data_IF_569258642820
#
_entry.id   IF_569258642820
#
_cell.length_a   1.000
_cell.length_b   1.000
_cell.length_c   1.000
_cell.angle_alpha   90.00
_cell.angle_beta   90.00
_cell.angle_gamma   90.00
#
_symmetry.space_group_name_H-M   'P 1'
#
loop_
_entity.id
_entity.type
_entity.pdbx_description
1 polymer ?
#
# COMPACT_ATOMS: atom_id res chain seq x y z
N UNK A 1 31.49 -13.00 -28.13
CA UNK A 1 30.05 -13.39 -28.70
C UNK A 1 29.72 -13.99 -27.54
N UNK A 2 30.22 -15.27 -26.54
CA UNK A 2 29.53 -15.33 -25.46
C UNK A 2 29.03 -14.98 -24.52
N UNK A 3 29.47 -13.57 -24.35
CA UNK A 3 29.40 -12.56 -23.62
C UNK A 3 27.87 -12.11 -24.02
N UNK A 4 27.72 -11.85 -25.08
CA UNK A 4 26.55 -10.90 -25.86
C UNK A 4 25.70 -12.32 -25.90
N UNK A 5 25.42 -13.25 -26.29
CA UNK A 5 24.78 -14.68 -26.16
C UNK A 5 23.61 -14.75 -24.49
N UNK A 6 24.92 -14.54 -23.43
CA UNK A 6 24.39 -14.90 -21.96
C UNK A 6 23.38 -13.28 -21.61
N UNK A 7 23.99 -12.10 -22.37
CA UNK A 7 23.43 -10.85 -21.85
C UNK A 7 22.01 -11.20 -22.52
N UNK A 8 21.65 -11.86 -24.04
CA UNK A 8 20.58 -11.94 -24.59
C UNK A 8 19.48 -12.65 -23.79
N UNK A 9 20.14 -14.08 -23.39
CA UNK A 9 19.48 -14.64 -22.54
C UNK A 9 19.04 -14.23 -21.62
N UNK A 10 19.81 -13.55 -21.10
CA UNK A 10 19.75 -12.95 -19.94
C UNK A 10 18.44 -12.40 -19.42
N UNK A 11 18.52 -11.26 -20.37
CA UNK A 11 17.25 -10.15 -20.92
C UNK A 11 15.89 -10.89 -21.45
N UNK A 12 16.10 -11.77 -21.93
CA UNK A 12 14.50 -13.28 -22.45
C UNK A 12 14.15 -13.92 -21.50
N UNK A 13 14.95 -14.07 -20.16
CA UNK A 13 14.92 -14.58 -19.33
C UNK A 13 13.73 -13.90 -18.27
N UNK A 14 14.52 -12.39 -18.30
CA UNK A 14 14.01 -11.29 -17.46
C UNK A 14 12.47 -10.85 -17.58
N UNK A 15 12.37 -10.48 -19.06
CA UNK A 15 11.12 -10.45 -19.89
C UNK A 15 10.28 -11.39 -19.58
N UNK A 16 10.35 -12.98 -19.04
CA UNK A 16 9.60 -13.90 -19.43
C UNK A 16 9.14 -13.70 -17.90
N UNK A 17 9.89 -13.47 -17.21
CA UNK A 17 9.78 -13.39 -15.83
C UNK A 17 9.04 -12.33 -15.33
N UNK A 18 9.08 -11.05 -15.99
CA UNK A 18 8.18 -10.60 -15.65
C UNK A 18 6.49 -10.33 -16.74
N UNK A 19 6.94 -10.69 -17.42
CA UNK A 19 5.55 -10.83 -17.97
C UNK A 19 4.49 -11.85 -17.45
N UNK A 20 5.42 -12.77 -16.55
CA UNK A 20 4.38 -13.90 -15.56
C UNK A 20 4.17 -13.31 -14.71
N UNK A 21 4.71 -12.15 -13.77
CA UNK A 21 4.38 -11.52 -12.97
C UNK A 21 3.33 -10.89 -13.18
N UNK A 22 3.42 -9.75 -14.09
CA UNK A 22 2.04 -9.00 -14.37
C UNK A 22 0.99 -9.70 -14.88
N UNK A 23 0.82 -10.71 -15.59
CA UNK A 23 -0.17 -11.45 -16.00
C UNK A 23 -0.89 -11.99 -14.36
N UNK A 24 -0.03 -12.45 -13.83
CA UNK A 24 -0.63 -13.16 -12.15
C UNK A 24 -1.03 -12.32 -11.28
N UNK A 25 -0.14 -10.94 -11.48
CA UNK A 25 -0.86 -9.58 -10.70
C UNK A 25 -2.03 -9.42 -10.97
N UNK A 26 -2.53 -9.19 -12.53
CA UNK A 26 -3.62 -8.56 -12.75
C UNK A 26 -5.13 -9.84 -12.63
N UNK A 27 -4.18 -10.97 -12.68
CA UNK A 27 -5.92 -12.08 -11.95
C UNK A 27 -5.85 -11.80 -10.58
N UNK A 28 -4.78 -11.97 -9.96
CA UNK A 28 -5.23 -11.64 -8.46
C UNK A 28 -5.81 -10.13 -8.16
N UNK A 29 -5.62 -8.94 -8.60
CA UNK A 29 -6.11 -7.82 -8.68
C UNK A 29 -7.39 -8.07 -8.88
N UNK A 30 -8.04 -8.36 -9.69
CA UNK A 30 -9.18 -8.84 -10.83
C UNK A 30 -10.02 -9.27 -9.47
N UNK A 31 -9.51 -10.70 -9.40
CA UNK A 31 -10.52 -12.08 -8.43
C UNK A 31 -10.48 -11.41 -7.45
N UNK A 32 -9.19 -10.23 -6.84
CA UNK A 32 -9.58 -9.41 -4.92
C UNK A 32 -10.98 -8.39 -5.49
N UNK A 33 -10.78 -7.81 -6.79
CA UNK A 33 -12.14 -7.02 -6.90
C UNK A 33 -13.27 -7.41 -6.88
N UNK A 34 -13.77 -8.92 -7.82
CA UNK A 34 -14.47 -9.50 -7.67
C UNK A 34 -15.05 -9.86 -6.33
N UNK A 35 -14.36 -10.49 -5.54
CA UNK A 35 -14.56 -11.50 -4.78
C UNK A 35 -15.21 -10.27 -3.38
N UNK A 36 -14.82 -9.11 -3.20
CA UNK A 36 -14.59 -8.12 -2.38
C UNK A 36 -16.38 -7.34 -2.74
N UNK A 37 -16.19 -7.45 -3.97
CA UNK A 37 -18.06 -6.94 -4.21
C UNK A 37 -18.23 -7.78 -4.06
N UNK A 38 -18.62 -9.18 -4.47
CA UNK A 38 -19.62 -10.14 -4.37
C UNK A 38 -19.60 -10.34 -2.52
N UNK A 39 -18.95 -10.14 -1.91
CA UNK A 39 -19.24 -10.04 -0.32
C UNK A 39 -19.81 -8.99 -0.16
N UNK A 40 -19.61 -7.76 -0.09
CA UNK A 40 -20.35 -6.29 -0.09
C UNK A 40 -21.76 -6.36 -0.22
N UNK A 41 -22.30 -6.89 -1.89
CA UNK A 41 -23.75 -7.48 -2.01
C UNK A 41 -24.19 -7.91 -1.17
N UNK A 42 -23.41 -8.68 -0.27
CA UNK A 42 -24.35 -9.89 0.64
C UNK A 42 -24.50 -9.37 2.45
N UNK A 43 -23.90 -7.99 1.86
CA UNK A 43 -23.60 -7.75 3.47
C UNK A 43 -25.25 -6.93 4.44
N UNK A 44 -25.50 -6.70 5.12
CA UNK A 44 -27.02 -6.03 5.32
C UNK A 44 -26.80 -4.85 4.69
N UNK A 45 -27.59 -3.89 4.47
CA UNK A 45 -27.96 -2.77 3.68
C UNK A 45 -27.44 -1.25 4.84
N UNK A 46 -27.51 -1.58 5.98
CA UNK A 46 -26.58 -0.76 7.40
C UNK A 46 -25.31 -0.56 7.16
N UNK A 47 -24.27 -1.68 6.58
CA UNK A 47 -23.61 -1.69 6.43
C UNK A 47 -22.91 -0.83 5.55
N UNK A 48 -23.28 0.00 4.65
CA UNK A 48 -23.05 0.82 3.66
C UNK A 48 -23.00 2.22 4.00
N UNK A 49 -23.88 2.63 5.02
CA UNK A 49 -24.13 3.67 5.49
C UNK A 49 -22.60 3.88 6.71
N UNK A 50 -22.93 3.43 7.59
CA UNK A 50 -21.39 2.87 8.56
C UNK A 50 -20.41 3.24 7.84
N UNK A 51 -19.65 2.40 6.57
CA UNK A 51 -18.70 2.21 6.11
C UNK A 51 -18.51 3.66 4.81
N UNK A 52 -19.00 4.13 4.51
CA UNK A 52 -19.33 4.99 3.14
C UNK A 52 -18.88 4.92 1.93
N UNK A 53 -19.63 5.08 0.58
CA UNK A 53 -19.13 5.08 -0.28
C UNK A 53 -17.95 5.16 -1.12
N UNK A 54 -17.23 6.46 -0.50
CA UNK A 54 -15.97 6.82 -0.78
C UNK A 54 -14.64 6.06 0.00
N UNK A 55 -15.20 5.49 1.11
CA UNK A 55 -14.01 4.56 1.50
C UNK A 55 -14.35 2.83 1.10
N UNK A 56 -15.48 2.43 0.93
CA UNK A 56 -15.65 1.37 -0.14
C UNK A 56 -14.98 1.56 -1.24
N UNK A 57 -15.27 2.21 -1.95
CA UNK A 57 -14.24 2.76 -3.37
C UNK A 57 -12.70 2.54 -2.99
N UNK A 58 -12.33 3.13 -2.08
CA UNK A 58 -11.12 2.85 -1.84
C UNK A 58 -10.80 1.36 -1.69
N UNK A 59 -11.18 0.74 -0.72
CA UNK A 59 -11.13 -0.69 -0.11
C UNK A 59 -10.91 -1.15 -1.55
N UNK A 60 -11.69 -1.39 -2.38
CA UNK A 60 -12.30 -2.22 -3.51
C UNK A 60 -11.08 -1.53 -4.75
N UNK A 61 -10.68 -0.51 -5.17
CA UNK A 61 -10.03 0.08 -6.28
C UNK A 61 -8.88 -0.09 -5.76
N UNK A 62 -8.30 0.91 -5.02
CA UNK A 62 -7.02 1.20 -4.65
C UNK A 62 -6.06 0.69 -3.88
N UNK A 63 -6.64 -0.67 -3.05
CA UNK A 63 -6.04 -1.32 -2.36
C UNK A 63 -5.82 -2.52 -2.88
N UNK A 64 -6.78 -2.98 -3.75
CA UNK A 64 -6.54 -4.22 -5.18
C UNK A 64 -5.47 -3.29 -6.12
N UNK A 65 -5.39 -2.66 -6.39
CA UNK A 65 -3.68 -1.75 -7.57
C UNK A 65 -2.42 -1.92 -6.69
N UNK A 66 -3.07 -1.36 -5.07
CA UNK A 66 -1.55 -1.79 -4.15
C UNK A 66 -1.03 -3.32 -4.30
N UNK A 67 -2.15 -4.31 -4.37
CA UNK A 67 -1.37 -5.61 -4.23
C UNK A 67 -1.14 -5.68 -5.66
N UNK A 68 -2.07 -5.57 -6.57
CA UNK A 68 -1.04 -5.69 -8.08
C UNK A 68 -0.13 -4.70 -8.86
N UNK A 69 0.33 -3.67 -8.04
CA UNK A 69 1.16 -3.00 -8.07
C UNK A 69 2.72 -3.37 -7.43
N UNK A 70 2.45 -4.41 -6.34
CA UNK A 70 3.41 -4.99 -5.29
C UNK A 70 3.83 -6.93 -6.32
N UNK A 71 2.42 -7.29 -6.45
CA UNK A 71 2.82 -8.37 -7.03
C UNK A 71 4.25 -8.68 -8.25
N UNK A 72 3.23 -7.50 -9.17
CA UNK A 72 3.95 -6.83 -10.78
C UNK A 72 5.45 -6.45 -10.88
N UNK A 73 5.64 -5.81 -9.57
CA UNK A 73 7.18 -4.94 -9.65
C UNK A 73 7.62 -5.29 -8.53
N UNK A 74 7.14 -5.41 -7.12
CA UNK A 74 8.15 -5.80 -6.03
C UNK A 74 8.31 -7.00 -5.54
N UNK A 75 7.63 -7.59 -6.20
CA UNK A 75 8.14 -9.06 -5.71
C UNK A 75 8.94 -9.59 -6.51
N UNK A 76 9.45 -9.22 -7.82
CA UNK A 76 10.41 -9.79 -8.73
C UNK A 76 11.47 -8.61 -8.25
N UNK A 77 11.49 -7.52 -7.63
CA UNK A 77 12.52 -6.19 -7.08
C UNK A 77 12.96 -7.30 -5.88
N UNK A 78 12.39 -7.95 -4.96
CA UNK A 78 12.68 -8.77 -3.75
C UNK A 78 13.96 -9.74 -4.34
N UNK A 79 13.43 -10.55 -5.49
CA UNK A 79 14.04 -11.63 -5.82
C UNK A 79 15.29 -11.36 -6.07
N UNK A 80 15.22 -9.92 -6.99
CA UNK A 80 16.27 -9.43 -7.46
C UNK A 80 17.34 -8.72 -6.38
N UNK A 81 16.46 -7.80 -5.20
CA UNK A 81 17.43 -7.82 -4.23
C UNK A 81 18.45 -9.04 -3.34
N UNK A 82 17.64 -10.50 -3.12
CA UNK A 82 18.32 -11.55 -2.51
C UNK A 82 19.47 -12.23 -3.32
N UNK A 83 19.45 -12.21 -5.40
CA UNK A 83 19.81 -12.78 -6.27
C UNK A 83 21.12 -11.96 -6.38
N UNK A 84 20.66 -10.56 -6.41
CA UNK A 84 22.32 -10.03 -6.92
C UNK A 84 22.97 -9.83 -5.97
N UNK A 85 23.06 -9.82 -4.50
CA UNK A 85 24.03 -9.99 -3.27
C UNK A 85 24.51 -10.77 -3.16
N UNK A 86 23.58 -12.34 -3.73
CA UNK A 86 24.17 -13.47 -3.85
C UNK A 86 25.50 -13.58 -5.19
N UNK A 87 24.97 -13.23 -6.04
CA UNK A 87 25.36 -13.37 -7.10
C UNK A 87 26.63 -12.22 -7.19
N UNK A 88 27.03 -11.08 -6.40
CA UNK A 88 27.84 -10.31 -5.70
C UNK A 88 28.88 -10.95 -5.01
N UNK A 89 28.69 -12.13 -3.96
CA UNK A 89 29.63 -12.50 -3.51
C UNK A 89 30.05 -13.25 -4.26
N UNK A 90 29.51 -13.99 -4.98
CA UNK A 90 30.07 -15.52 -5.95
C UNK A 90 31.23 -14.58 -6.49
N UNK A 91 30.84 -13.59 -7.30
CA UNK A 91 32.05 -13.09 -7.87
C UNK A 91 33.14 -12.58 -7.52
N UNK A 92 32.77 -11.86 -6.07
CA UNK A 92 33.94 -11.72 -4.81
C UNK A 92 35.15 -12.77 -4.78
N UNK A 93 35.05 -14.10 -4.98
CA UNK A 93 35.53 -15.38 -5.33
C UNK A 93 36.32 -16.03 -6.49
N UNK A 94 35.42 -15.27 -7.88
CA UNK A 94 35.48 -15.42 -8.74
C UNK A 94 36.91 -14.54 -9.55
N UNK A 95 37.07 -13.52 -9.10
CA UNK A 95 38.16 -12.43 -9.26
C UNK A 95 39.09 -11.94 -8.14
N UNK A 96 39.41 -10.91 -7.93
CA UNK A 96 40.17 -10.89 -6.94
C UNK A 96 39.77 -10.92 -5.51
N UNK A 97 39.31 -11.44 -4.79
CA UNK A 97 39.53 -11.66 -3.46
C UNK A 97 39.38 -10.23 -2.37
N UNK A 98 41.10 -9.48 -2.69
CA UNK A 98 41.36 -8.24 -1.87
C UNK A 98 40.40 -7.24 -2.35
N UNK A 99 40.29 -7.20 -3.30
CA UNK A 99 39.26 -6.37 -4.57
C UNK A 99 38.22 -6.18 -3.91
N UNK A 100 37.35 -7.32 -3.60
CA UNK A 100 36.32 -8.16 -3.44
C UNK A 100 36.10 -7.35 -1.89
N UNK A 101 37.01 -7.87 -0.85
CA UNK A 101 37.04 -7.57 0.68
C UNK A 101 36.70 -5.94 0.76
N UNK A 102 37.32 -5.03 0.00
CA UNK A 102 38.15 -3.60 -0.08
C UNK A 102 36.49 -3.17 -0.54
N UNK A 103 35.68 -3.57 -1.25
CA UNK A 103 34.29 -3.53 -2.14
C UNK A 103 33.38 -3.77 -0.68
N UNK A 104 33.11 -5.08 0.07
CA UNK A 104 32.53 -5.03 1.11
C UNK A 104 32.86 -4.28 2.54
N UNK A 105 33.67 -4.00 2.61
CA UNK A 105 33.76 -3.03 3.92
C UNK A 105 32.65 -1.88 4.12
N UNK A 106 32.59 -0.93 2.77
CA UNK A 106 31.34 0.37 2.30
C UNK A 106 30.46 -0.17 2.72
N UNK A 107 30.30 -1.20 1.82
CA UNK A 107 28.85 -1.90 1.59
C UNK A 107 28.43 -2.71 2.96
N UNK A 108 29.23 -3.09 3.75
CA UNK A 108 28.47 -3.64 5.36
C UNK A 108 28.26 -2.20 6.05
N UNK A 109 29.24 -1.60 6.25
CA UNK A 109 29.01 -0.33 6.75
C UNK A 109 27.55 0.68 6.37
N UNK A 110 27.30 0.73 5.41
CA UNK A 110 25.85 1.22 4.82
C UNK A 110 24.66 0.28 5.24
N UNK A 111 24.65 -1.07 4.85
CA UNK A 111 23.99 -1.77 5.32
C UNK A 111 24.36 -1.73 7.17
N UNK A 112 24.46 -1.85 7.78
CA UNK A 112 24.29 -1.60 9.66
C UNK A 112 23.98 -0.15 9.65
N UNK A 113 24.05 1.04 9.38
CA UNK A 113 23.88 2.29 8.68
C UNK A 113 22.42 2.31 8.17
N UNK A 114 21.93 1.60 7.12
CA UNK A 114 20.63 1.33 6.94
C UNK A 114 19.68 0.56 8.06
N UNK A 115 20.17 -0.59 8.56
CA UNK A 115 19.72 -1.09 9.45
C UNK A 115 18.91 0.03 10.61
N UNK A 116 19.46 0.83 11.30
CA UNK A 116 19.24 2.25 11.90
C UNK A 116 17.86 2.80 11.45
N UNK A 117 17.70 2.84 10.31
CA UNK A 117 17.11 3.71 9.83
C UNK A 117 15.61 2.84 9.20
N UNK A 118 15.34 1.10 9.73
CA UNK A 118 14.41 0.58 9.21
C UNK A 118 13.96 -0.48 10.83
N UNK A 119 13.05 -0.68 11.08
CA UNK A 119 12.79 -1.23 12.50
C UNK A 119 11.11 -0.59 13.23
N UNK A 120 10.69 -1.61 14.02
CA UNK A 120 9.14 -0.62 14.34
C UNK A 120 9.26 0.79 14.84
N UNK A 121 9.83 1.51 15.27
CA UNK A 121 9.71 2.50 15.59
C UNK A 121 9.69 3.52 14.77
N UNK A 122 10.17 3.28 12.88
CA UNK A 122 10.21 3.37 11.47
C UNK A 122 8.80 3.36 11.38
N UNK A 123 8.57 2.15 11.04
CA UNK A 123 6.85 1.68 11.04
C UNK A 123 5.71 2.72 11.93
N UNK A 124 6.14 2.52 12.99
CA UNK A 124 4.92 3.67 13.59
C UNK A 124 5.15 4.97 13.38
N UNK A 125 6.21 5.56 13.01
CA UNK A 125 6.18 6.52 12.20
C UNK A 125 5.98 7.09 10.93
N UNK A 126 6.00 5.83 10.05
CA UNK A 126 5.04 5.55 8.87
C UNK A 126 3.98 5.58 8.94
N UNK A 127 2.96 4.56 9.81
CA UNK A 127 1.75 4.95 10.14
C UNK A 127 1.07 6.65 10.48
N UNK A 128 1.76 7.28 11.39
CA UNK A 128 2.02 8.41 11.59
C UNK A 128 1.54 9.47 10.12
N UNK A 129 2.53 9.40 9.34
CA UNK A 129 2.71 9.63 8.10
C UNK A 129 1.48 9.84 7.36
N UNK A 130 0.97 8.28 7.08
CA UNK A 130 -0.42 8.03 6.62
C UNK A 130 -1.38 8.47 7.02
N UNK A 131 -1.19 8.49 8.11
CA UNK A 131 -2.83 8.68 8.80
C UNK A 131 -2.80 10.35 9.09
N UNK A 132 -1.95 11.06 9.29
CA UNK A 132 -1.47 12.44 8.48
C UNK A 132 -1.85 12.86 7.22
N UNK A 133 -1.77 12.04 6.54
CA UNK A 133 -2.39 12.28 4.69
C UNK A 133 -3.78 11.93 4.13
N UNK A 134 -3.60 11.00 5.05
CA UNK A 134 -5.52 10.70 4.64
C UNK A 134 -6.41 11.44 5.53
N UNK A 135 -6.20 12.59 6.46
CA UNK A 135 -6.37 13.88 7.45
C UNK A 135 -6.82 14.88 6.40
N UNK A 136 -5.76 14.99 5.71
CA UNK A 136 -5.30 16.06 5.06
C UNK A 136 -6.31 15.87 3.49
N UNK A 137 -6.42 14.57 2.90
CA UNK A 137 -7.07 14.20 1.97
C UNK A 137 -8.14 14.44 2.09
N UNK A 138 -9.15 14.14 3.15
CA UNK A 138 -10.11 13.85 3.66
C UNK A 138 -10.92 15.59 3.62
N UNK A 139 -9.69 16.32 4.72
CA UNK A 139 -10.11 17.68 4.77
C UNK A 139 -10.30 18.70 3.23
N UNK A 140 -9.53 18.41 2.84
CA UNK A 140 -9.24 18.95 1.24
C UNK A 140 -11.09 18.47 -0.07
N UNK A 141 -11.13 16.86 0.49
CA UNK A 141 -12.47 16.79 -0.39
C UNK A 141 -13.66 17.61 0.46
N UNK A 142 -13.57 17.62 1.94
CA UNK A 142 -14.77 18.60 2.72
C UNK A 142 -14.60 19.52 1.83
N UNK A 143 -13.50 20.28 2.00
CA UNK A 143 -13.33 22.06 1.75
C UNK A 143 -13.92 22.00 -0.17
N UNK A 144 -13.59 21.18 -0.87
CA UNK A 144 -14.03 21.20 -2.36
C UNK A 144 -15.46 21.24 -1.96
N UNK A 145 -16.00 19.97 -1.33
CA UNK A 145 -17.66 19.64 -1.36
C UNK A 145 -17.71 20.67 -1.14
N UNK A 146 -17.58 21.69 0.29
CA UNK A 146 -18.61 23.31 0.77
C UNK A 146 -18.14 24.38 0.21
N UNK A 147 -17.58 23.86 -0.68
CA UNK A 147 -17.46 26.01 -1.55
C UNK A 147 -18.32 26.17 -2.01
N UNK A 148 -19.74 25.46 -2.72
CA UNK A 148 -21.27 25.74 -3.06
C UNK A 148 -21.91 26.59 -1.62
N UNK A 149 -21.33 25.68 -0.31
CA UNK A 149 -22.27 26.29 0.89
C UNK A 149 -21.24 27.76 1.17
N UNK A 150 -20.19 27.64 1.27
CA UNK A 150 -19.44 29.10 1.43
C UNK A 150 -19.53 29.89 0.86
N UNK A 151 -19.67 29.80 -0.61
CA UNK A 151 -20.19 31.10 -1.35
C UNK A 151 -21.93 30.82 -1.45
N UNK A 152 -22.32 30.30 -1.10
CA UNK A 152 -23.77 31.09 -0.92
C UNK A 152 -23.62 31.99 0.58
N UNK A 153 -23.83 31.19 1.41
CA UNK A 153 -23.52 32.23 2.63
C UNK A 153 -22.41 32.80 3.38
N UNK A 154 -21.24 33.48 2.19
CA UNK A 154 -20.41 34.11 2.60
C UNK A 154 -19.27 33.69 4.03
N UNK A 155 -19.35 32.42 4.29
CA UNK A 155 -18.72 31.81 5.62
C UNK A 155 -17.33 31.44 4.93
N UNK A 156 -16.19 32.30 4.39
CA UNK A 156 -15.06 31.76 3.77
C UNK A 156 -13.84 31.03 5.02
N UNK A 157 -13.93 31.48 6.01
CA UNK A 157 -12.87 31.74 7.32
C UNK A 157 -13.03 30.25 8.01
N UNK A 158 -14.22 29.80 8.22
CA UNK A 158 -13.95 28.26 8.77
C UNK A 158 -13.59 27.09 8.29
N UNK A 159 -14.27 26.93 6.97
CA UNK A 159 -13.35 25.84 6.48
C UNK A 159 -12.47 25.77 5.89
N UNK A 160 -11.99 26.63 5.54
CA UNK A 160 -10.22 26.95 5.05
C UNK A 160 -9.16 26.13 5.83
N UNK A 161 -9.82 26.98 7.49
CA UNK A 161 -9.04 26.56 9.25
C UNK A 161 -8.85 25.08 9.23
N UNK A 162 -9.71 24.48 9.19
CA UNK A 162 -9.46 22.89 9.30
C UNK A 162 -8.58 22.35 8.15
N UNK A 163 -8.94 22.72 7.09
CA UNK A 163 -7.98 22.16 6.13
C UNK A 163 -6.56 23.17 6.30
N UNK A 164 -6.33 23.95 6.10
CA UNK A 164 -5.11 24.70 6.22
C UNK A 164 -4.63 24.03 8.00
N UNK A 165 -5.31 23.70 8.80
CA UNK A 165 -4.83 23.44 9.77
C UNK A 165 -4.28 21.80 9.43
N UNK A 166 -4.81 21.25 8.85
CA UNK A 166 -4.18 19.71 8.52
C UNK A 166 -3.22 19.55 7.97
N UNK A 167 -3.16 20.57 6.99
CA UNK A 167 -1.73 20.75 5.79
C UNK A 167 -0.45 20.99 6.93
N UNK A 168 -0.88 21.83 7.89
CA UNK A 168 0.08 22.79 8.59
C UNK A 168 1.03 21.32 9.81
N UNK A 169 -0.02 20.56 10.28
CA UNK A 169 -0.13 19.53 10.94
C UNK A 169 0.82 18.47 10.27
N UNK A 170 0.22 18.29 8.80
CA UNK A 170 0.93 17.57 8.22
C UNK A 170 2.85 17.65 7.52
N UNK A 171 2.78 18.91 7.36
CA UNK A 171 4.17 19.90 7.03
C UNK A 171 5.33 19.65 8.43
N UNK A 172 4.55 19.71 9.57
CA UNK A 172 5.42 19.53 11.05
C UNK A 172 5.57 18.04 11.08
N UNK A 173 5.16 17.39 10.72
CA UNK A 173 5.22 15.73 10.70
C UNK A 173 6.83 15.51 9.68
N UNK A 174 6.27 15.69 8.53
CA UNK A 174 7.21 15.60 7.30
C UNK A 174 8.65 16.18 7.85
N UNK A 175 8.74 17.53 8.07
CA UNK A 175 10.12 18.33 8.73
C UNK A 175 10.94 17.70 9.71
N UNK A 176 9.97 16.95 10.73
CA UNK A 176 10.35 16.45 11.54
C UNK A 176 11.29 14.79 11.51
N UNK A 177 10.44 14.46 10.66
CA UNK A 177 10.67 12.71 9.90
C UNK A 177 11.84 13.07 9.09
N UNK A 178 11.94 14.15 8.11
CA UNK A 178 12.97 14.29 7.06
C UNK A 178 14.68 14.73 7.94
N UNK A 179 13.91 15.53 9.05
CA UNK A 179 15.07 15.93 10.16
C UNK A 179 15.93 14.60 10.97
N UNK A 180 14.69 13.99 11.10
CA UNK A 180 15.34 12.60 11.53
C UNK A 180 16.35 11.46 10.63
N UNK A 181 15.71 11.32 9.64
CA UNK A 181 16.53 10.73 8.59
C UNK A 181 17.62 11.19 7.79
N UNK A 182 17.79 12.98 8.07
CA UNK A 182 18.77 13.48 6.89
C UNK A 182 20.29 12.96 7.47
N UNK A 183 20.61 12.91 8.81
CA UNK A 183 21.78 12.23 9.37
C UNK A 183 22.21 10.90 8.59
N UNK A 184 21.25 10.03 9.31
CA UNK A 184 21.35 8.70 8.78
C UNK A 184 21.84 8.36 7.48
N UNK A 185 20.92 9.13 6.39
CA UNK A 185 20.90 8.70 5.12
C UNK A 185 21.99 9.41 4.46
N UNK A 186 22.54 10.61 5.21
CA UNK A 186 24.04 11.46 4.23
C UNK A 186 25.15 10.34 4.45
N UNK A 187 25.22 9.34 5.73
CA UNK A 187 26.37 8.56 6.05
C UNK A 187 26.35 7.37 5.41
N UNK A 188 24.67 6.97 4.91
CA UNK A 188 24.72 6.13 4.26
C UNK A 188 24.84 5.98 2.93
N UNK A 189 24.46 7.03 2.17
CA UNK A 189 25.21 7.79 1.02
C UNK A 189 26.21 7.58 0.69
N UNK A 190 26.99 8.59 1.92
CA UNK A 190 28.54 8.47 1.66
C UNK A 190 29.37 7.20 1.97
N UNK A 191 29.19 6.10 2.70
CA UNK A 191 29.00 4.67 2.65
C UNK A 191 29.11 3.91 1.51
N UNK A 192 28.01 4.22 0.77
CA UNK A 192 27.80 3.28 -0.29
C UNK A 192 28.46 3.85 -2.06
N UNK A 193 28.67 5.23 -1.49
CA UNK A 193 29.64 5.82 -3.13
C UNK A 193 30.97 5.86 -2.15
N UNK A 194 31.44 5.42 -1.07
CA UNK A 194 32.45 5.28 -0.48
C UNK A 194 33.26 4.17 -1.30
N UNK A 195 32.71 2.97 -1.50
CA UNK A 195 32.78 1.56 -2.64
C UNK A 195 33.94 2.32 -3.21
N UNK A 196 33.84 3.16 -4.33
CA UNK A 196 34.45 3.37 -5.57
C UNK A 196 36.31 3.96 -4.83
N UNK A 197 35.93 4.99 -4.03
CA UNK A 197 37.02 5.64 -3.68
C UNK A 197 37.96 4.21 -2.71
N UNK A 198 36.96 3.66 -1.93
CA UNK A 198 38.04 2.59 -1.42
C UNK A 198 38.78 1.54 -2.33
N UNK A 199 38.15 1.08 -3.22
CA UNK A 199 39.09 0.76 -4.61
C UNK A 199 39.77 0.94 -4.91
N UNK A 200 40.02 2.38 -5.70
CA UNK A 200 40.90 3.11 -6.10
C UNK A 200 42.05 2.92 -4.96
N UNK A 201 41.86 3.82 -3.75
CA UNK A 201 42.70 3.70 -2.59
C UNK A 201 43.87 2.23 -2.62
N UNK A 202 42.69 1.10 -2.31
CA UNK A 202 43.66 -0.04 -2.26
C UNK A 202 43.76 -0.50 -3.43
N UNK A 203 43.34 -0.33 -4.63
CA UNK A 203 44.52 -0.49 -5.90
C UNK A 203 45.29 0.03 -5.67
N UNK A 204 45.38 0.96 -5.60
CA UNK A 204 46.82 1.92 -5.55
C UNK A 204 47.93 1.28 -4.54
N UNK A 205 47.16 1.13 -3.47
CA UNK A 205 47.78 -0.04 -2.63
C UNK A 205 48.74 -1.14 -2.86
N UNK A 206 47.92 -1.74 -3.54
CA UNK A 206 47.70 -3.39 -4.06
C UNK A 206 49.20 -3.11 -4.98
N UNK A 207 48.98 -1.92 -6.04
CA UNK A 207 50.35 -1.66 -6.89
C UNK A 207 51.56 -1.30 -6.41
N UNK A 208 51.98 -1.18 -5.54
CA UNK A 208 53.25 -0.81 -5.01
C UNK A 208 54.29 -1.47 -5.43
N UNK A 209 54.35 -2.60 -5.81
CA UNK A 209 55.57 -3.71 -6.34
C UNK A 209 55.21 -4.11 -7.58
N UNK A 210 54.16 -2.93 -8.61
CA UNK A 210 54.35 -3.23 -9.78
C UNK A 210 52.64 -3.69 -9.86
N UNK A 211 52.18 -3.47 -11.10
CA UNK A 211 50.99 -3.49 -12.05
C UNK A 211 50.81 -5.03 -13.10
N UNK A 212 50.34 -6.14 -12.74
CA UNK A 212 49.92 -6.90 -13.69
C UNK A 212 48.43 -6.65 -14.38
N UNK A 213 48.98 -6.79 -15.76
CA UNK A 213 47.43 -7.16 -16.82
C UNK A 213 46.42 -7.95 -16.02
N UNK A 214 46.24 -9.06 -15.04
CA UNK A 214 44.98 -8.99 -14.71
C UNK A 214 44.62 -8.50 -14.07
N UNK A 215 45.41 -7.74 -12.58
CA UNK A 215 44.63 -7.41 -11.43
C UNK A 215 43.47 -6.07 -12.35
N UNK A 216 44.56 -5.05 -12.77
CA UNK A 216 44.02 -4.02 -13.93
C UNK A 216 42.65 -4.39 -14.16
N UNK A 217 42.73 -5.84 -14.94
CA UNK A 217 40.83 -5.84 -15.79
C UNK A 217 40.18 -6.14 -14.28
N UNK A 218 40.89 -6.82 -13.18
CA UNK A 218 40.08 -7.42 -12.17
C UNK A 218 39.44 -5.78 -11.64
N UNK A 219 40.59 -5.03 -11.36
CA UNK A 219 39.83 -3.41 -11.14
C UNK A 219 39.27 -3.08 -11.75
N UNK A 220 38.92 -2.47 -13.32
CA UNK A 220 38.72 -2.42 -13.70
C UNK A 220 36.74 -2.64 -13.70
N UNK A 221 37.09 -4.15 -13.66
CA UNK A 221 35.75 -4.99 -13.20
C UNK A 221 35.06 -4.46 -12.39
N UNK A 222 35.61 -4.34 -11.20
CA UNK A 222 34.95 -3.98 -9.54
C UNK A 222 34.04 -2.68 -9.66
N UNK A 223 35.10 -1.77 -10.46
CA UNK A 223 34.82 -0.35 -10.75
C UNK A 223 33.64 -0.18 -11.43
N UNK A 224 33.39 -0.85 -12.44
CA UNK A 224 32.25 -0.86 -12.97
C UNK A 224 31.10 -2.11 -12.93
N UNK A 225 31.28 -2.39 -11.94
CA UNK A 225 30.03 -3.29 -11.10
C UNK A 225 29.69 -2.44 -9.28
N UNK A 226 30.43 -1.42 -9.37
CA UNK A 226 30.26 -0.70 -8.27
C UNK A 226 29.04 -0.06 -7.91
N UNK A 227 28.28 0.68 -9.40
CA UNK A 227 27.14 1.01 -9.38
C UNK A 227 25.60 -0.08 -8.82
N UNK A 228 26.21 -1.02 -9.19
CA UNK A 228 24.86 -2.43 -9.33
C UNK A 228 24.59 -2.81 -8.10
N UNK A 229 25.99 -2.52 -7.05
CA UNK A 229 26.65 -2.46 -5.39
C UNK A 229 25.52 -1.37 -5.43
N UNK A 230 25.67 -0.20 -5.11
CA UNK A 230 24.97 1.46 -4.80
C UNK A 230 23.54 1.20 -5.44
N UNK A 231 23.36 0.53 -6.04
CA UNK A 231 21.59 0.48 -6.65
C UNK A 231 20.67 -0.76 -6.03
N UNK A 232 21.49 -1.70 -5.73
CA UNK A 232 20.84 -3.00 -5.20
C UNK A 232 20.96 -2.95 -3.72
N UNK A 233 21.43 -2.00 -3.19
CA UNK A 233 21.33 -1.48 -1.30
C UNK A 233 20.23 -0.62 -1.53
N UNK A 234 20.43 0.50 -2.00
CA UNK A 234 19.03 1.43 -2.71
C UNK A 234 17.70 0.66 -2.33
N UNK A 235 17.64 -0.34 -3.06
CA UNK A 235 16.26 -1.25 -3.99
C UNK A 235 15.84 -1.70 -2.31
N UNK A 236 17.00 -2.31 -1.70
CA UNK A 236 16.44 -3.34 -0.18
C UNK A 236 16.28 -2.28 0.65
N UNK A 237 16.72 -0.98 0.80
CA UNK A 237 15.97 0.26 1.49
C UNK A 237 14.85 0.17 1.68
N UNK A 238 14.89 0.86 0.43
CA UNK A 238 13.16 1.25 -0.04
C UNK A 238 11.94 0.09 0.29
N UNK A 239 12.34 -1.58 -0.17
CA UNK A 239 11.48 -2.48 -0.07
C UNK A 239 10.50 -2.94 1.07
N UNK A 240 11.05 -2.01 2.33
CA UNK A 240 10.55 -2.46 3.75
C UNK A 240 9.01 -1.41 3.86
N UNK A 241 9.27 -0.09 3.09
CA UNK A 241 8.66 0.64 3.22
C UNK A 241 7.22 0.25 2.05
N UNK A 242 7.55 0.10 0.93
CA UNK A 242 7.30 -0.72 0.44
C UNK A 242 5.83 -1.83 0.56
N UNK A 243 6.17 -3.04 1.59
CA UNK A 243 5.69 -4.28 1.43
C UNK A 243 4.67 -3.69 2.93
N UNK A 244 4.75 -2.29 3.68
CA UNK A 244 3.70 -1.58 4.65
C UNK A 244 2.55 -1.39 4.04
N UNK A 245 2.66 -0.81 2.77
CA UNK A 245 1.56 -0.34 2.06
C UNK A 245 0.91 -1.52 1.62
N UNK A 246 1.18 -2.34 1.39
CA UNK A 246 0.73 -3.45 0.73
C UNK A 246 -0.33 -4.71 1.70
N UNK A 247 0.74 -4.86 2.79
CA UNK A 247 0.00 -5.06 3.95
C UNK A 247 -0.95 -4.42 4.38
N UNK A 248 -0.90 -2.98 4.41
CA UNK A 248 -2.52 -2.18 4.98
C UNK A 248 -3.33 -2.07 3.82
N UNK A 249 -3.00 -2.27 2.61
CA UNK A 249 -4.22 -2.71 1.59
C UNK A 249 -5.01 -3.74 2.02
N UNK A 250 -4.18 -5.00 2.57
CA UNK A 250 -4.83 -6.26 2.56
C UNK A 250 -5.61 -6.62 3.54
N UNK A 251 -5.04 -5.75 4.69
CA UNK A 251 -5.74 -5.24 6.20
C UNK A 251 -7.38 -4.74 5.55
N UNK A 252 -6.90 -3.72 4.56
CA UNK A 252 -8.73 -3.52 4.48
C UNK A 252 -9.15 -3.93 4.02
N UNK A 253 -9.06 -4.51 2.74
CA UNK A 253 -9.72 -5.36 2.37
C UNK A 253 -10.55 -6.40 3.28
N UNK A 254 -9.53 -7.51 4.29
CA UNK A 254 -9.90 -8.51 5.03
C UNK A 254 -11.23 -7.58 6.08
N UNK A 255 -10.63 -6.44 6.35
CA UNK A 255 -11.86 -5.56 7.24
C UNK A 255 -13.10 -5.76 6.68
N UNK A 256 -13.06 -5.78 5.54
CA UNK A 256 -14.66 -6.09 4.42
C UNK A 256 -14.97 -7.39 4.89
N UNK A 257 -14.08 -8.36 4.07
CA UNK A 257 -14.35 -10.02 3.59
C UNK A 257 -14.74 -10.45 4.85
N UNK A 258 -14.25 -9.74 6.39
CA UNK A 258 -14.71 -10.79 7.54
C UNK A 258 -15.77 -10.46 8.33
N UNK A 259 -16.82 -9.38 7.98
CA UNK A 259 -17.96 -9.12 8.20
C UNK A 259 -18.85 -10.00 7.58
N UNK A 260 -19.78 -10.64 8.63
CA UNK A 260 -20.55 -11.30 8.89
C UNK A 260 -22.01 -11.29 7.52
N UNK A 261 -21.76 -11.95 6.54
CA UNK A 261 -23.15 -11.45 5.60
C UNK A 261 -24.18 -11.93 5.95
N UNK A 262 -25.64 -11.32 5.46
CA UNK A 262 -26.38 -12.05 5.54
C UNK A 262 -27.28 -13.30 5.30
N UNK A 263 -27.62 -14.22 6.14
CA UNK A 263 -27.85 -15.46 5.95
C UNK A 263 -29.17 -15.43 4.86
N UNK A 264 -28.60 -16.24 3.79
CA UNK A 264 -29.25 -16.95 2.74
C UNK A 264 -30.61 -18.11 3.77
N UNK A 265 -31.52 -17.92 3.07
CA UNK A 265 -32.48 -19.26 3.65
C UNK A 265 -31.92 -20.29 2.29
N UNK A 266 -32.27 -21.65 3.34
CA UNK A 266 -31.72 -22.10 2.38
C UNK A 266 -33.56 -23.24 1.95
N UNK A 267 -34.59 -22.21 2.07
CA UNK A 267 -35.84 -22.89 1.26
C UNK A 267 -36.91 -21.51 0.73
N UNK A 268 -36.03 -20.77 -0.29
CA UNK A 268 -36.78 -19.91 -0.36
C UNK A 268 -38.21 -19.67 -0.88
N UNK A 269 -38.88 -18.92 -0.42
CA UNK A 269 -40.76 -18.89 -1.11
C UNK A 269 -40.80 -17.98 -1.75
N UNK A 270 -41.46 -18.45 -2.73
CA UNK A 270 -42.35 -17.78 -3.67
C UNK A 270 -43.65 -17.14 -3.27
N UNK A 271 -43.50 -15.43 -3.12
CA UNK A 271 -45.24 -15.01 -2.64
C UNK A 271 -46.12 -15.39 -3.41
N UNK A 272 -47.26 -15.56 -3.14
CA UNK A 272 -48.69 -16.15 -3.92
C UNK A 272 -49.05 -14.93 -4.58
N UNK A 273 -49.36 -13.62 -3.87
CA UNK A 273 -49.28 -12.36 -4.06
C UNK A 273 -48.73 -11.04 -3.77
N UNK A 274 -48.79 -10.33 -4.19
CA UNK A 274 -48.22 -8.66 -3.67
C UNK A 274 -48.78 -8.19 -2.58
N UNK A 275 -49.47 -8.44 -1.60
CA UNK A 275 -49.82 -8.56 -0.43
C UNK A 275 -48.45 -8.30 0.81
N UNK A 276 -48.05 -7.20 1.40
CA UNK A 276 -46.84 -7.23 2.45
C UNK A 276 -47.85 -7.18 3.96
N UNK A 277 -47.44 -7.90 4.62
CA UNK A 277 -47.88 -7.76 5.92
C UNK A 277 -46.68 -8.02 7.33
N UNK A 278 -46.48 -6.71 8.10
CA UNK A 278 -45.71 -6.85 8.85
C UNK A 278 -46.65 -7.11 10.19
N UNK A 279 -45.64 -8.08 11.17
CA UNK A 279 -46.20 -8.46 12.44
C UNK A 279 -45.31 -8.34 13.08
N UNK A 280 -45.84 -7.41 14.61
CA UNK A 280 -44.90 -6.94 15.64
C UNK A 280 -43.34 -6.55 15.16
N UNK A 281 -43.17 -5.84 14.67
CA UNK A 281 -41.77 -5.63 13.49
C UNK A 281 -40.97 -4.79 14.58
N UNK A 282 -40.07 -5.38 15.61
CA UNK A 282 -39.12 -4.31 16.29
C UNK A 282 -37.58 -4.67 15.12
N UNK A 283 -36.82 -3.33 15.90
CA UNK A 283 -35.80 -3.46 14.91
C UNK A 283 -34.63 -2.22 15.58
N UNK A 284 -33.77 -2.74 15.45
CA UNK A 284 -32.66 -2.01 16.18
C UNK A 284 -31.09 -1.99 14.94
N UNK A 285 -30.08 -0.67 14.73
CA UNK A 285 -29.12 -0.73 14.06
C UNK A 285 -27.92 -1.53 14.98
N UNK A 286 -27.30 -1.40 16.00
CA UNK A 286 -26.73 -1.43 17.03
C UNK A 286 -27.19 -2.30 18.04
N UNK A 287 -28.68 -3.17 18.22
CA UNK A 287 -29.12 -3.44 19.22
C UNK A 287 -29.19 -3.07 20.80
N UNK A 288 -28.66 -1.64 20.60
CA UNK A 288 -28.65 -0.94 22.02
C UNK A 288 -30.52 -0.46 21.51
N UNK A 289 -30.58 0.44 20.61
CA UNK A 289 -31.33 1.71 20.73
C UNK A 289 -32.46 0.86 19.60
N UNK A 290 -33.78 0.74 19.57
CA UNK A 290 -35.10 0.14 19.43
C UNK A 290 -35.11 1.43 18.18
N UNK A 291 -35.22 1.18 16.51
CA UNK A 291 -35.82 2.10 15.40
C UNK A 291 -37.23 2.10 15.40
N UNK A 292 -37.75 0.74 15.19
CA UNK A 292 -38.76 -0.02 14.94
C UNK A 292 -39.13 -0.37 16.58
N UNK A 293 -40.59 -0.07 16.95
CA UNK A 293 -40.98 -0.99 17.86
C UNK A 293 -42.24 -1.26 17.60
N UNK A 294 -42.92 -2.74 17.28
CA UNK A 294 -44.27 -3.36 17.57
C UNK A 294 -44.26 -3.03 16.46
N UNK A 295 -44.17 -2.78 15.04
CA UNK A 295 -44.61 -2.28 14.02
C UNK A 295 -46.07 -3.15 13.59
N UNK A 296 -47.30 -3.13 13.03
CA UNK A 296 -48.06 -4.01 12.69
C UNK A 296 -48.37 -3.37 11.69
N UNK A 297 -48.61 -4.05 10.69
CA UNK A 297 -49.21 -3.34 8.97
C UNK A 297 -49.56 -3.98 8.28
N UNK A 298 -50.61 -4.27 7.39
CA UNK A 298 -50.87 -4.80 6.36
C UNK A 298 -50.89 -3.69 5.10
N UNK A 299 -50.29 -4.40 4.09
CA UNK A 299 -50.61 -3.39 2.80
C UNK A 299 -51.03 -4.16 1.35
N UNK A 300 -52.74 -4.25 1.25
CA UNK A 300 -53.01 -4.86 0.13
C UNK A 300 -52.19 -5.34 -1.25
N UNK A 301 -52.04 -5.76 -2.14
CA UNK A 301 -51.70 -5.86 -3.17
C UNK A 301 -52.81 -5.18 -3.94
N UNK A 302 -51.71 -4.58 -4.91
CA UNK A 302 -52.05 -3.16 -5.98
C UNK A 302 -52.51 -1.80 -5.09
N UNK A 303 -52.12 -1.79 -3.82
CA UNK A 303 -52.19 -0.49 -2.81
C UNK A 303 -51.07 0.15 -2.75
N UNK A 304 -51.10 1.50 -2.83
CA UNK A 304 -49.99 2.82 -2.55
C UNK A 304 -50.13 3.10 -0.64
N UNK A 305 -49.58 2.89 -0.26
CA UNK A 305 -49.32 3.58 1.19
C UNK A 305 -48.34 4.99 1.35
N UNK A 306 -48.21 5.10 2.14
CA UNK A 306 -47.81 6.74 2.35
C UNK A 306 -47.40 6.53 3.73
N UNK A 307 -46.00 6.72 4.36
CA UNK A 307 -45.33 6.54 5.56
C UNK A 307 -45.19 8.12 6.03
N UNK A 308 -45.65 8.68 6.62
CA UNK A 308 -45.98 9.98 7.18
C UNK A 308 -45.87 10.13 9.02
N UNK A 309 -44.78 11.39 9.10
CA UNK A 309 -44.37 11.47 10.69
C UNK A 309 -42.70 11.89 10.28
N UNK A 310 -42.29 12.73 11.76
CA UNK A 310 -41.28 13.75 12.12
C UNK A 310 -40.15 12.52 11.20
N UNK A 311 -38.96 13.72 11.31
CA UNK A 311 -37.63 13.05 10.87
C UNK A 311 -36.94 12.25 11.82
N UNK A 312 -36.13 11.65 11.44
CA UNK A 312 -36.05 10.47 12.49
C UNK A 312 -37.00 9.29 13.25
N UNK A 313 -38.03 9.12 12.59
CA UNK A 313 -39.34 8.52 12.89
C UNK A 313 -39.34 6.60 12.16
N UNK A 314 -37.94 6.45 11.70
CA UNK A 314 -38.16 4.90 11.43
C UNK A 314 -38.51 4.60 9.81
N UNK A 315 -39.64 6.23 9.44
CA UNK A 315 -39.94 5.53 7.93
C UNK A 315 -39.73 4.93 7.06
N UNK A 316 -37.85 5.21 6.85
CA UNK A 316 -37.09 4.57 5.18
C UNK A 316 -36.66 3.53 5.99
N UNK A 317 -36.42 3.22 7.08
CA UNK A 317 -35.73 2.29 8.23
C UNK A 317 -37.02 1.08 8.10
N UNK A 318 -38.19 1.22 8.00
CA UNK A 318 -39.39 0.58 7.49
C UNK A 318 -39.49 -0.09 6.09
N UNK A 319 -39.24 1.13 5.21
CA UNK A 319 -39.58 1.38 3.68
C UNK A 319 -38.34 -0.05 3.35
N UNK A 320 -37.00 0.47 3.49
CA UNK A 320 -36.11 -0.19 2.98
C UNK A 320 -35.57 -1.88 3.40
N UNK A 321 -36.47 -1.74 4.27
CA UNK A 321 -36.02 -3.50 4.56
C UNK A 321 -36.80 -4.27 3.72
N UNK A 322 -36.42 -5.45 3.38
CA UNK A 322 -36.64 -6.34 2.18
C UNK A 322 -36.28 -7.75 2.95
#
# INVERSE_FOLDING_TARGET
>A
WMAVLFAVIAVLVYIAGLMCSHLGAFRIATNLRIQTMEHIVRLPLGFAESFGSGKLRKIVNESSAATETYLAHQLPDRANAIATPCGLLVLLFVFDWRLGLLSLVPVVLGFLIMMTMTGKQMQEKMKEYQNALDDMSNEAVEYVRGIPVVKTFGQTIFSFKKFKDSIDRYKVWVIAYTKQLRTPMMFYTAAINGVFATLIAGGLLLTQDGVTSGFLLDLIFYIIITPVISVTLTRIMFQSENAMIVDDALQRIDSVLNLKPLEETKHPKHPQNASVELKSVHFSYDGEKEVLKDISLTIPEGRTVAFVGPSGGGKTTLADRK
#
